data_IF_614103469662
#
_entry.id   IF_614103469662
#
_cell.length_a   1.000
_cell.length_b   1.000
_cell.length_c   1.000
_cell.angle_alpha   90.00
_cell.angle_beta   90.00
_cell.angle_gamma   90.00
#
_symmetry.space_group_name_H-M   'P 1'
#
loop_
_entity.id
_entity.type
_entity.pdbx_description
1 polymer ?
#
# COMPACT_ATOMS: atom_id res chain seq x y z
N UNK A 1 -14.32 -1.89 14.62
CA UNK A 1 -13.16 -2.59 14.10
C UNK A 1 -11.94 -1.31 14.08
N UNK A 2 -10.99 -1.04 14.59
CA UNK A 2 -10.07 0.23 14.01
C UNK A 2 -9.66 -0.82 12.78
N UNK A 3 -9.51 0.61 12.34
CA UNK A 3 -8.58 0.47 10.61
C UNK A 3 -6.78 -0.03 10.73
N UNK A 4 -6.27 -0.16 10.40
CA UNK A 4 -4.36 -0.51 10.76
C UNK A 4 -4.22 0.69 10.35
N UNK A 5 -3.28 1.37 11.28
CA UNK A 5 -2.20 2.15 10.68
C UNK A 5 -1.12 1.66 9.72
N UNK A 6 -0.77 2.23 8.99
CA UNK A 6 0.20 2.15 8.16
C UNK A 6 1.58 1.59 8.81
N UNK A 7 2.29 1.64 10.04
CA UNK A 7 2.73 1.35 10.76
C UNK A 7 2.76 -0.12 11.53
N UNK A 8 1.71 0.04 11.56
CA UNK A 8 1.25 -1.81 12.23
C UNK A 8 1.39 -2.81 10.43
N UNK A 9 1.78 -2.41 9.53
CA UNK A 9 1.76 -3.90 8.50
C UNK A 9 3.45 -3.52 8.30
N UNK A 10 3.89 -4.62 8.49
CA UNK A 10 5.28 -4.94 7.73
C UNK A 10 5.32 -5.05 6.36
N UNK A 11 6.10 -4.09 5.96
CA UNK A 11 6.70 -4.06 4.24
C UNK A 11 7.72 -4.99 4.33
N UNK A 12 8.65 -5.65 5.03
CA UNK A 12 9.83 -6.24 4.77
C UNK A 12 9.57 -7.82 3.53
N UNK A 13 8.96 -7.72 3.65
CA UNK A 13 7.98 -9.14 2.55
C UNK A 13 6.88 -8.24 1.52
N UNK A 14 7.23 -9.53 0.85
CA UNK A 14 5.73 -9.58 -0.13
C UNK A 14 4.29 -8.94 0.41
N UNK A 15 3.40 -8.87 -0.33
CA UNK A 15 1.95 -9.29 0.13
C UNK A 15 0.90 -10.61 -0.63
N UNK A 16 1.93 -11.71 -0.45
CA UNK A 16 1.74 -12.86 -0.81
C UNK A 16 0.54 -13.44 -0.67
N UNK A 17 -0.46 -13.48 -2.26
CA UNK A 17 -2.00 -13.81 -2.05
C UNK A 17 -2.83 -12.81 -1.83
N UNK A 18 -2.42 -11.61 -1.44
CA UNK A 18 -3.57 -10.49 -1.27
C UNK A 18 -4.34 -9.84 -2.50
N UNK A 19 -3.32 -9.51 -3.61
CA UNK A 19 -4.18 -8.99 -4.29
C UNK A 19 -4.58 -10.39 -5.82
N UNK A 20 -3.71 -10.93 -5.51
CA UNK A 20 -4.12 -12.20 -6.55
C UNK A 20 -2.93 -12.30 -7.94
N UNK A 21 -2.04 -11.11 -7.43
CA UNK A 21 -1.14 -10.70 -8.73
C UNK A 21 0.19 -10.25 -8.11
N UNK A 22 1.63 -11.06 -8.10
CA UNK A 22 2.46 -10.58 -7.80
C UNK A 22 3.27 -9.07 -8.28
N UNK A 23 2.87 -8.19 -8.92
CA UNK A 23 3.16 -7.25 -9.13
C UNK A 23 2.11 -6.12 -8.89
N UNK A 24 1.02 -6.15 -8.32
CA UNK A 24 -0.24 -5.96 -7.59
C UNK A 24 0.15 -5.60 -6.03
N UNK A 25 0.52 -6.56 -5.72
CA UNK A 25 1.18 -7.15 -4.67
C UNK A 25 2.40 -6.09 -3.96
N UNK A 26 3.25 -5.73 -5.48
CA UNK A 26 4.38 -5.11 -5.29
C UNK A 26 4.05 -3.75 -4.94
N UNK A 27 3.25 -3.24 -5.98
CA UNK A 27 2.94 -2.12 -5.85
C UNK A 27 2.17 -1.58 -4.76
N UNK A 28 1.38 -2.50 -4.01
CA UNK A 28 0.74 -2.23 -2.81
C UNK A 28 1.41 -2.01 -1.73
N UNK A 29 2.77 -2.70 -1.84
CA UNK A 29 3.98 -2.38 -0.96
C UNK A 29 4.42 -1.10 -0.85
N UNK A 30 4.40 -0.31 -2.63
CA UNK A 30 5.23 0.55 -2.14
C UNK A 30 4.28 1.59 -1.17
N UNK A 31 3.14 1.81 -1.55
CA UNK A 31 1.88 2.03 -1.70
C UNK A 31 2.15 2.37 0.20
N UNK A 32 1.57 1.31 0.62
CA UNK A 32 1.93 1.36 2.28
C UNK A 32 3.47 2.04 3.35
N UNK A 33 4.46 1.74 2.06
CA UNK A 33 5.58 2.23 2.41
C UNK A 33 5.58 3.88 2.12
N UNK A 34 4.78 4.59 1.19
CA UNK A 34 4.65 5.85 1.07
C UNK A 34 4.03 6.18 2.38
N UNK A 35 2.89 5.81 2.59
CA UNK A 35 2.48 6.04 3.52
C UNK A 35 2.93 6.20 5.07
N UNK A 36 3.41 4.89 5.38
CA UNK A 36 4.33 5.00 6.50
C UNK A 36 5.58 6.16 6.59
N UNK A 37 5.77 6.47 5.17
CA UNK A 37 7.18 7.50 4.97
C UNK A 37 5.97 9.30 5.20
N UNK A 38 5.30 8.88 5.13
CA UNK A 38 4.36 10.56 5.32
C UNK A 38 3.98 10.76 6.53
N UNK A 39 3.53 9.40 7.67
CA UNK A 39 3.43 9.18 8.88
C UNK A 39 2.16 10.52 9.24
N UNK A 40 0.82 10.33 8.53
CA UNK A 40 -0.19 10.65 8.61
C UNK A 40 -1.35 9.82 8.75
N UNK A 41 -1.24 8.45 8.32
CA UNK A 41 -2.45 7.56 7.89
C UNK A 41 -2.36 7.26 6.48
N UNK A 42 -3.76 6.81 6.38
CA UNK A 42 -4.16 6.32 5.20
C UNK A 42 -4.54 7.65 4.28
N UNK A 43 -3.86 9.49 4.66
CA UNK A 43 -4.64 10.07 3.92
C UNK A 43 -4.02 10.40 2.48
N UNK A 44 -5.39 10.99 1.70
CA UNK A 44 -5.00 10.78 0.13
C UNK A 44 -3.89 10.97 -0.25
N UNK A 45 -3.10 10.23 -1.66
CA UNK A 45 -2.44 11.05 -2.21
C UNK A 45 -2.00 11.28 -3.80
N UNK A 46 -1.30 12.27 -4.55
CA UNK A 46 -1.45 11.86 -5.64
C UNK A 46 -0.49 11.22 -6.14
N UNK A 47 -0.51 11.33 -7.60
CA UNK A 47 0.17 10.11 -8.29
C UNK A 47 1.91 10.36 -8.47
N UNK A 48 2.10 12.16 -8.33
CA UNK A 48 3.60 12.92 -8.46
C UNK A 48 3.91 12.43 -6.75
N UNK A 49 3.12 11.77 -5.69
CA UNK A 49 3.86 11.40 -4.62
C UNK A 49 4.00 9.91 -5.02
N UNK A 50 3.56 9.43 -4.95
CA UNK A 50 3.71 7.77 -5.62
C UNK A 50 4.99 7.40 -6.40
N UNK A 51 4.93 8.18 -7.87
CA UNK A 51 5.88 8.62 -8.23
C UNK A 51 7.38 9.15 -8.06
N UNK A 52 7.67 10.12 -7.03
CA UNK A 52 8.23 10.97 -6.65
C UNK A 52 9.05 10.17 -5.16
N UNK A 53 8.33 9.09 -5.01
CA UNK A 53 8.57 8.41 -3.64
C UNK A 53 9.30 6.89 -4.46
N UNK A 54 8.99 6.80 -5.58
CA UNK A 54 9.49 5.47 -6.24
C UNK A 54 10.59 5.35 -7.05
N UNK A 55 10.84 7.08 -7.45
CA UNK A 55 11.81 7.47 -8.17
C UNK A 55 12.96 8.17 -7.24
N UNK A 56 12.99 8.39 -6.02
CA UNK A 56 13.71 8.40 -4.81
C UNK A 56 14.58 7.36 -4.57
N UNK A 57 14.00 6.12 -5.20
CA UNK A 57 14.24 4.86 -4.54
C UNK A 57 15.20 4.39 -5.25
N UNK A 58 14.85 5.06 -6.43
CA UNK A 58 16.24 4.20 -8.29
C UNK A 58 15.48 4.07 -8.99
N UNK A 59 14.03 3.89 -8.86
CA UNK A 59 12.85 3.08 -9.83
C UNK A 59 12.18 4.39 -10.59
N UNK A 60 11.69 4.03 -11.81
CA UNK A 60 10.89 4.43 -12.49
C UNK A 60 9.59 3.59 -13.29
N UNK A 61 8.50 4.53 -13.65
CA UNK A 61 7.29 4.19 -14.62
C UNK A 61 6.56 3.28 -13.24
N UNK A 62 6.09 4.27 -12.38
CA UNK A 62 5.34 3.25 -11.09
C UNK A 62 4.03 2.92 -11.25
N UNK A 63 3.23 1.92 -11.37
CA UNK A 63 2.36 1.86 -12.22
C UNK A 63 0.92 0.96 -11.07
N UNK A 64 0.18 1.13 -10.77
CA UNK A 64 -0.95 0.64 -9.74
C UNK A 64 -2.33 0.60 -10.68
N UNK A 65 -2.08 0.45 -11.68
CA UNK A 65 -3.65 0.16 -12.26
C UNK A 65 -4.93 -0.63 -11.47
N UNK A 66 -4.30 -1.73 -11.49
CA UNK A 66 -4.82 -3.17 -11.41
C UNK A 66 -5.67 -2.95 -9.66
N UNK A 67 -4.35 -2.27 -8.99
CA UNK A 67 -5.36 -1.65 -7.73
C UNK A 67 -6.67 -0.88 -7.72
N UNK A 68 -6.45 -0.04 -8.64
CA UNK A 68 -7.94 1.25 -9.30
C UNK A 68 -9.55 0.01 -9.74
N UNK A 69 -8.68 -1.08 -10.77
CA UNK A 69 -9.58 -1.61 -11.23
C UNK A 69 -10.18 -2.62 -10.03
N UNK A 70 -9.18 -3.49 -9.47
CA UNK A 70 -9.55 -4.23 -8.37
C UNK A 70 -10.44 -3.31 -7.40
N UNK A 71 -10.54 -2.07 -7.07
CA UNK A 71 -11.57 -1.36 -6.18
C UNK A 71 -10.50 -0.94 -4.59
N UNK A 72 -9.43 -1.46 -4.63
CA UNK A 72 -8.15 -1.38 -3.50
C UNK A 72 -8.30 0.27 -3.59
N UNK A 73 -8.01 0.95 -4.43
CA UNK A 73 -7.08 2.58 -4.54
C UNK A 73 -8.78 2.93 -5.61
N UNK A 74 -9.31 4.47 -4.74
CA UNK A 74 -10.23 4.81 -5.54
C UNK A 74 -9.52 6.34 -5.94
N UNK A 75 -9.96 7.00 -7.12
CA UNK A 75 -9.07 8.01 -7.78
C UNK A 75 -10.62 9.16 -7.24
N UNK A 76 -10.06 10.18 -7.16
CA UNK A 76 -11.47 11.14 -6.94
C UNK A 76 -10.48 12.71 -6.92
N UNK A 77 -10.84 13.00 -7.62
CA UNK A 77 -10.91 14.75 -8.15
C UNK A 77 -9.02 14.62 -8.06
N UNK A 78 -8.24 13.86 -8.87
CA UNK A 78 -6.90 13.26 -9.06
C UNK A 78 -5.83 13.23 -7.61
N UNK A 79 -7.01 12.87 -6.46
CA UNK A 79 -5.82 11.90 -5.28
C UNK A 79 -6.66 10.57 -5.12
N UNK A 80 -5.78 9.89 -4.72
CA UNK A 80 -5.77 8.12 -4.48
C UNK A 80 -6.26 8.37 -3.23
N UNK A 81 -7.79 7.40 -3.09
CA UNK A 81 -7.95 6.84 -1.35
C UNK A 81 -7.62 5.95 -1.08
N UNK A 82 -7.33 5.42 -0.58
CA UNK A 82 -6.74 4.33 0.21
C UNK A 82 -8.12 3.18 0.74
N UNK A 83 -8.87 2.36 -0.04
CA UNK A 83 -9.76 1.47 0.82
C UNK A 83 -9.77 0.76 2.00
N UNK A 84 -10.68 0.46 2.83
CA UNK A 84 -10.47 -0.53 4.42
C UNK A 84 -10.31 -1.49 3.79
N UNK A 85 -10.57 -2.10 2.59
CA UNK A 85 -10.30 -3.38 1.82
C UNK A 85 -9.01 -4.05 1.80
N UNK A 86 -7.88 -2.69 1.22
CA UNK A 86 -6.82 -2.30 0.93
C UNK A 86 -5.88 -2.80 2.34
N UNK A 87 -6.29 -1.87 3.06
CA UNK A 87 -5.76 -1.92 4.28
C UNK A 87 -6.19 -3.49 5.38
N UNK A 88 -7.17 -4.03 5.30
CA UNK A 88 -7.38 -5.12 5.69
C UNK A 88 -6.10 -6.48 5.05
N UNK A 89 -6.48 -6.53 3.99
CA UNK A 89 -5.75 -7.35 2.85
C UNK A 89 -3.72 -7.57 2.94
N UNK A 90 -3.55 -6.01 2.88
CA UNK A 90 -2.20 -5.48 3.39
C UNK A 90 -1.78 -5.91 4.80
N UNK A 91 -2.61 -5.84 5.79
CA UNK A 91 -2.71 -6.02 7.15
C UNK A 91 -2.71 -7.52 7.11
N UNK A 92 -3.68 -8.29 6.42
CA UNK A 92 -3.79 -10.19 6.97
C UNK A 92 -2.29 -10.25 6.52
N UNK A 93 -2.06 -10.00 5.08
CA UNK A 93 -0.50 -10.60 4.47
C UNK A 93 0.58 -10.17 4.72
N UNK A 94 0.70 -9.73 6.02
CA UNK A 94 1.61 -8.83 6.17
C UNK A 94 2.37 -9.67 7.00
N UNK A 95 3.80 -9.81 7.56
CA UNK A 95 4.31 -11.02 8.60
C UNK A 95 4.10 -10.29 9.75
N UNK A 96 3.24 -11.57 10.69
CA UNK A 96 3.07 -10.56 11.60
C UNK A 96 4.21 -11.52 13.10
N UNK A 97 4.85 -10.34 13.56
CA UNK A 97 5.80 -10.63 14.64
C UNK A 97 5.05 -11.90 15.13
N UNK A 98 6.15 -13.01 15.41
CA UNK A 98 5.90 -14.10 16.14
C UNK A 98 6.24 -13.56 17.81
N UNK A 99 4.45 -13.74 18.00
CA UNK A 99 4.67 -13.85 20.11
C UNK A 99 5.74 -15.42 19.98
N UNK A 100 7.12 -14.27 20.71
CA UNK A 100 8.03 -15.53 21.45
C UNK A 100 7.44 -15.39 22.84
N UNK A 101 7.06 -16.81 22.87
CA UNK A 101 5.86 -17.65 24.43
C UNK A 101 7.56 -18.02 24.81
#
# INVERSE_FOLDING_TARGET
MEIPNPEQIDTTKHFYDAFGNCETEISARWIVRLCQKRNIGWEPFTYNDIDGFYRSKGFYGFTFNNLITGRYIEEKNGLYHITLDFVVRCYKSSPKEKEIN
#
